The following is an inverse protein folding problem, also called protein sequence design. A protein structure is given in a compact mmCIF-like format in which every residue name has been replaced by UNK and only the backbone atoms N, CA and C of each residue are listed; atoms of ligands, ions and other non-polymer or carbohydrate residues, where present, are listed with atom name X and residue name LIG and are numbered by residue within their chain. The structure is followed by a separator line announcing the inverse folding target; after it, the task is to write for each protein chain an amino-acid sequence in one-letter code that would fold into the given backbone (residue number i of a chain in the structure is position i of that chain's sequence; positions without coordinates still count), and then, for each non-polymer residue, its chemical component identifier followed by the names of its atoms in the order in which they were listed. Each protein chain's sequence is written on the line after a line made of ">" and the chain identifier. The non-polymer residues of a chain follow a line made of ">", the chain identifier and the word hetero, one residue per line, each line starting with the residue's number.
data_IF_739822090878
#
_entry.id   IF_739822090878
#
_cell.length_a   1.000
_cell.length_b   1.000
_cell.length_c   1.000
_cell.angle_alpha   90.00
_cell.angle_beta   90.00
_cell.angle_gamma   90.00
#
_symmetry.space_group_name_H-M   'P 1'
#
loop_
_entity.id
_entity.type
_entity.pdbx_description
1 polymer ?
#
# COMPACT_ATOMS: atom_id res chain seq x y z
N UNK A 1 6.04 1.12 -16.41
CA UNK A 1 5.43 2.37 -16.09
C UNK A 1 5.65 2.41 -14.37
N UNK A 2 6.02 3.64 -13.51
CA UNK A 2 5.54 3.43 -12.45
C UNK A 2 4.03 3.44 -11.95
N UNK A 3 3.77 2.98 -10.85
CA UNK A 3 2.78 2.69 -10.50
C UNK A 3 2.55 4.16 -9.25
N UNK A 4 1.36 4.60 -8.73
CA UNK A 4 1.10 5.87 -7.92
C UNK A 4 -0.47 5.34 -6.87
N UNK A 5 0.03 5.51 -5.91
CA UNK A 5 -1.16 5.48 -4.85
C UNK A 5 -1.66 6.74 -4.82
N UNK A 6 -3.21 6.80 -4.91
CA UNK A 6 -4.28 7.83 -4.98
C UNK A 6 -4.67 7.76 -3.50
N UNK A 7 -4.27 8.75 -2.73
CA UNK A 7 -4.17 9.16 -1.15
C UNK A 7 -5.59 9.24 -1.06
N UNK A 8 -6.35 9.57 -2.25
CA UNK A 8 -7.74 10.07 -1.52
C UNK A 8 -8.57 9.28 -1.48
N UNK A 9 -8.36 8.54 -2.92
CA UNK A 9 -9.35 7.04 -2.80
C UNK A 9 -8.68 5.75 -1.74
N UNK A 10 -7.58 5.65 -1.33
CA UNK A 10 -6.76 4.80 -0.50
C UNK A 10 -7.22 4.53 0.96
N UNK A 11 -8.04 3.23 1.33
CA UNK A 11 -8.72 3.19 2.10
C UNK A 11 -8.00 2.99 3.33
N UNK A 12 -6.51 2.28 3.34
CA UNK A 12 -5.23 1.87 4.12
C UNK A 12 -5.78 0.47 4.63
N UNK A 13 -5.88 0.16 3.21
CA UNK A 13 -6.31 -1.60 4.01
C UNK A 13 -5.17 -2.41 4.21
N UNK A 14 -4.22 -1.97 3.73
CA UNK A 14 -2.83 -2.76 3.15
C UNK A 14 -2.68 -3.89 2.19
N UNK A 15 -4.04 -4.14 1.58
CA UNK A 15 -3.92 -5.51 0.46
C UNK A 15 -2.68 -4.83 -0.62
N UNK A 16 -2.80 -4.17 -0.76
CA UNK A 16 -0.97 -3.50 -1.89
C UNK A 16 0.35 -3.96 -1.24
N UNK A 17 0.47 -4.04 0.12
CA UNK A 17 1.69 -4.56 0.54
C UNK A 17 1.35 -6.16 0.79
N UNK A 18 0.38 -6.31 1.03
CA UNK A 18 0.07 -8.33 0.77
C UNK A 18 0.65 -8.91 -0.14
N UNK A 19 -0.49 -8.29 -1.34
CA UNK A 19 -0.67 -8.35 -2.83
C UNK A 19 0.61 -8.43 -3.37
N UNK A 20 1.42 -7.71 -3.42
CA UNK A 20 2.85 -6.96 -4.01
C UNK A 20 4.58 -8.16 -4.16
N UNK A 21 4.11 -8.66 -4.99
CA UNK A 21 5.41 -9.56 -5.33
C UNK A 21 6.74 -9.04 -5.14
N UNK A 22 6.78 -7.99 -5.62
CA UNK A 22 7.97 -7.31 -5.31
C UNK A 22 8.19 -6.32 -4.29
N UNK A 23 6.95 -6.93 -3.36
CA UNK A 23 7.61 -5.97 -1.82
C UNK A 23 7.87 -4.68 -2.07
N UNK A 24 7.18 -3.88 -2.81
CA UNK A 24 7.71 -2.27 -3.13
C UNK A 24 6.57 -1.19 -2.62
N UNK A 25 5.77 -1.83 -1.47
CA UNK A 25 4.53 -1.46 -0.49
C UNK A 25 5.17 -1.06 1.34
N UNK A 26 5.04 -0.21 1.48
CA UNK A 26 5.37 0.23 2.66
C UNK A 26 4.24 0.39 3.90
N UNK A 27 3.91 -0.15 4.39
CA UNK A 27 2.92 0.45 5.57
C UNK A 27 3.62 1.10 7.15
N UNK A 28 3.14 2.30 7.11
CA UNK A 28 3.67 2.71 8.37
C UNK A 28 2.49 3.52 9.73
N UNK A 29 2.74 2.77 10.25
CA UNK A 29 1.25 3.02 11.69
C UNK A 29 -0.19 2.19 11.31
N UNK A 30 -0.67 1.78 12.59
CA UNK A 30 -1.68 0.92 12.41
C UNK A 30 -2.56 1.82 13.36
N UNK A 31 -3.77 1.33 12.84
CA UNK A 31 -5.38 1.69 13.88
C UNK A 31 -6.60 0.69 13.35
N UNK A 32 -7.40 1.04 14.48
CA UNK A 32 -8.24 -0.31 14.45
C UNK A 32 -9.52 0.31 14.22
N UNK A 33 -10.25 0.32 13.19
CA UNK A 33 -11.78 0.85 12.84
C UNK A 33 -12.86 -0.27 13.00
N UNK A 34 -13.18 -0.08 14.21
CA UNK A 34 -14.04 -0.90 14.57
C UNK A 34 -13.31 -2.17 15.00
N UNK A 35 -13.56 -3.10 14.08
CA UNK A 35 -13.34 -4.71 14.77
C UNK A 35 -11.83 -4.76 13.35
N UNK A 36 -11.54 -4.22 12.55
CA UNK A 36 -10.83 -4.10 10.90
C UNK A 36 -9.28 -3.55 11.28
N UNK A 37 -8.33 -3.94 11.49
CA UNK A 37 -7.07 -3.16 11.58
C UNK A 37 -6.69 -2.56 10.22
N UNK A 38 -6.51 -1.27 9.91
CA UNK A 38 -6.10 -0.20 9.17
C UNK A 38 -5.03 0.54 9.20
N UNK A 39 -4.05 0.71 8.32
CA UNK A 39 -2.67 1.46 8.43
C UNK A 39 -2.81 2.82 8.45
N UNK A 40 -2.25 3.41 8.71
CA UNK A 40 -2.24 5.08 8.54
C UNK A 40 -1.44 5.81 7.42
N UNK A 41 -0.73 5.20 6.52
CA UNK A 41 0.42 5.76 5.60
C UNK A 41 0.69 4.42 4.75
N UNK A 42 0.72 4.51 3.40
CA UNK A 42 0.86 3.18 2.79
C UNK A 42 1.90 4.42 1.35
N UNK A 43 3.25 3.90 1.66
CA UNK A 43 4.53 4.43 0.78
C UNK A 43 4.95 3.46 -0.09
N UNK A 44 4.94 3.70 -1.42
CA UNK A 44 5.66 2.99 -2.50
C UNK A 44 6.81 3.19 -2.69
N UNK A 45 7.34 2.19 -3.13
CA UNK A 45 9.24 2.55 -3.49
C UNK A 45 9.40 1.96 -4.72
N UNK A 46 9.64 2.92 -5.81
CA UNK A 46 9.43 3.31 -6.92
C UNK A 46 10.85 1.77 -7.19
N UNK A 47 12.16 2.02 -6.84
CA UNK A 47 12.85 1.46 -7.23
C UNK A 47 12.56 0.21 -6.98
N UNK A 48 11.96 -0.49 -6.24
CA UNK A 48 11.38 -2.00 -6.20
C UNK A 48 10.12 -2.06 -7.34
N UNK A 49 9.40 -1.34 -7.87
CA UNK A 49 8.32 -1.10 -8.07
C UNK A 49 8.62 -1.99 -9.55
N UNK A 50 8.14 -3.17 -9.93
CA UNK A 50 8.26 -3.55 -11.19
C UNK A 50 7.09 -3.43 -12.23
N UNK A 51 6.43 -2.55 -12.00
CA UNK A 51 5.17 -2.39 -12.59
C UNK A 51 4.48 -3.17 -13.38
N UNK A 52 4.58 -4.58 -12.11
CA UNK A 52 3.79 -6.03 -12.77
C UNK A 52 1.80 -5.70 -12.50
N UNK A 53 1.33 -4.76 -12.04
CA UNK A 53 0.05 -4.47 -11.95
C UNK A 53 -0.17 -3.37 -12.73
N UNK A 54 -1.05 -3.27 -14.01
CA UNK A 54 -1.91 -2.42 -15.04
C UNK A 54 -1.80 -0.86 -14.25
#
# INVERSE_FOLDING_TARGET
>A
MALKIDETRCVLCGLCIDECPAGAFSGEGEHAVGQSRVLKEIKLDNDKCTGCGE
#
